data_IF_836333437720
#
_entry.id   IF_836333437720
#
_cell.length_a   1.000
_cell.length_b   1.000
_cell.length_c   1.000
_cell.angle_alpha   90.00
_cell.angle_beta   90.00
_cell.angle_gamma   90.00
#
_symmetry.space_group_name_H-M   'P 1'
#
loop_
_entity.id
_entity.type
_entity.pdbx_description
1 polymer ?
#
# COMPACT_ATOMS: atom_id res chain seq x y z
N UNK A 1 -7.77 -9.73 -9.75
CA UNK A 1 -7.72 -7.98 -10.01
C UNK A 1 -7.39 -7.79 -8.32
N UNK A 2 -8.35 -8.01 -7.52
CA UNK A 2 -8.26 -7.48 -6.10
C UNK A 2 -7.17 -7.99 -5.29
N UNK A 3 -7.18 -8.87 -5.00
CA UNK A 3 -5.99 -9.89 -4.45
C UNK A 3 -4.84 -9.36 -5.10
N UNK A 4 -4.41 -9.35 -6.72
CA UNK A 4 -3.22 -8.53 -6.86
C UNK A 4 -2.50 -7.04 -6.82
N UNK A 5 -3.79 -6.57 -6.45
CA UNK A 5 -4.09 -4.96 -6.18
C UNK A 5 -3.20 -5.04 -4.84
N UNK A 6 -3.92 -5.85 -3.88
CA UNK A 6 -3.33 -6.19 -2.31
C UNK A 6 -2.05 -6.51 -2.23
N UNK A 7 -1.47 -7.81 -3.34
CA UNK A 7 -0.15 -7.93 -3.34
C UNK A 7 0.86 -7.27 -3.41
N UNK A 8 0.25 -6.23 -4.40
CA UNK A 8 1.30 -5.25 -4.80
C UNK A 8 1.71 -4.05 -4.03
N UNK A 9 0.74 -3.81 -3.03
CA UNK A 9 1.32 -3.17 -1.45
C UNK A 9 2.26 -3.54 -0.72
N UNK A 10 1.81 -5.69 -0.64
CA UNK A 10 3.15 -6.00 0.08
C UNK A 10 4.37 -6.27 0.23
N UNK A 11 4.55 -6.00 -1.93
CA UNK A 11 5.52 -6.54 -2.79
C UNK A 11 6.13 -5.37 -2.45
N UNK A 12 6.05 -3.99 -2.34
CA UNK A 12 6.15 -2.61 -2.13
C UNK A 12 7.08 -2.93 -0.78
N UNK A 13 7.15 -3.54 0.05
CA UNK A 13 7.97 -3.91 1.12
C UNK A 13 8.55 -4.74 1.12
N UNK A 14 8.26 -6.29 0.85
CA UNK A 14 9.31 -7.14 1.09
C UNK A 14 9.98 -7.35 0.11
N UNK A 15 10.30 -7.21 -1.68
CA UNK A 15 10.63 -7.06 -2.34
C UNK A 15 11.96 -6.56 -2.31
N UNK A 16 12.08 -5.43 -1.90
CA UNK A 16 13.23 -4.53 -1.27
C UNK A 16 14.31 -5.01 -0.44
N UNK A 17 13.68 -5.65 0.85
CA UNK A 17 14.47 -5.98 1.88
C UNK A 17 15.96 -6.84 1.41
N UNK A 18 16.05 -7.76 0.45
CA UNK A 18 17.40 -8.35 0.28
C UNK A 18 18.44 -7.38 -0.49
N UNK A 19 17.63 -6.50 -1.00
CA UNK A 19 18.28 -5.27 -1.72
C UNK A 19 18.88 -4.08 -0.84
N UNK A 20 18.71 -4.23 0.72
CA UNK A 20 19.29 -3.22 1.34
C UNK A 20 20.47 -2.81 1.58
N UNK A 21 21.70 -3.95 1.78
CA UNK A 21 23.02 -3.93 1.48
C UNK A 21 23.47 -3.25 0.15
N UNK A 22 22.93 -3.21 -0.99
CA UNK A 22 22.98 -2.55 -2.39
C UNK A 22 22.59 -1.40 -2.25
N UNK A 23 21.37 -0.75 -1.49
CA UNK A 23 20.66 0.90 -1.44
C UNK A 23 21.67 1.32 -0.72
N UNK A 24 21.95 0.53 0.31
CA UNK A 24 23.24 1.41 1.12
C UNK A 24 24.44 1.94 0.33
N UNK A 25 24.78 1.37 -0.56
CA UNK A 25 26.13 1.56 -0.60
C UNK A 25 25.45 2.05 -2.37
N UNK A 26 24.87 2.15 -2.77
CA UNK A 26 24.23 2.99 -3.86
C UNK A 26 24.00 4.40 -3.41
N UNK A 27 23.08 4.80 -2.13
CA UNK A 27 22.64 5.81 -1.49
C UNK A 27 23.53 6.69 -1.05
N UNK A 28 25.05 5.98 -0.78
CA UNK A 28 25.52 6.57 0.29
C UNK A 28 25.70 6.16 1.32
N UNK A 29 24.64 5.78 2.02
CA UNK A 29 23.84 5.75 3.67
C UNK A 29 25.00 5.82 4.48
N UNK A 30 25.85 7.20 5.57
CA UNK A 30 26.66 6.83 6.02
C UNK A 30 26.36 6.25 7.41
N UNK A 31 25.53 5.48 7.59
CA UNK A 31 24.81 4.70 8.61
C UNK A 31 23.99 3.56 8.01
N UNK A 32 24.52 2.22 8.36
CA UNK A 32 23.46 1.12 7.53
C UNK A 32 22.39 1.03 8.13
N UNK A 33 21.83 1.22 9.30
CA UNK A 33 20.47 1.43 10.22
C UNK A 33 19.68 2.17 9.65
N UNK A 34 19.90 3.08 8.90
CA UNK A 34 19.26 4.54 8.47
C UNK A 34 18.43 3.41 7.12
N UNK A 35 18.59 2.90 6.75
CA UNK A 35 18.00 1.74 5.50
C UNK A 35 16.78 1.52 5.42
N UNK A 36 16.02 1.32 6.88
CA UNK A 36 15.05 1.10 7.42
C UNK A 36 13.61 2.48 7.24
N UNK A 37 14.52 3.19 7.67
CA UNK A 37 13.70 4.19 7.31
C UNK A 37 12.81 4.41 5.81
N UNK A 38 13.71 3.59 4.68
CA UNK A 38 12.37 3.60 3.40
C UNK A 38 11.19 3.03 3.73
N UNK A 39 11.21 1.76 4.68
CA UNK A 39 10.22 0.83 5.00
C UNK A 39 9.36 1.75 5.90
N UNK A 40 9.63 2.50 6.92
CA UNK A 40 8.82 3.45 8.00
C UNK A 40 8.02 4.46 7.48
N UNK A 41 8.76 5.07 5.89
CA UNK A 41 8.66 6.22 5.82
C UNK A 41 7.05 6.15 5.10
N UNK A 42 7.54 4.73 3.86
CA UNK A 42 6.38 4.30 3.50
C UNK A 42 5.32 3.91 4.12
N UNK A 43 5.30 2.83 4.91
CA UNK A 43 4.08 2.90 6.01
C UNK A 43 3.40 4.18 6.38
N UNK A 44 4.39 5.18 6.94
CA UNK A 44 3.82 5.96 7.06
C UNK A 44 3.13 6.83 6.24
N UNK A 45 3.23 7.39 5.24
CA UNK A 45 2.46 7.66 3.87
C UNK A 45 1.48 6.28 3.58
N UNK A 46 1.58 5.34 3.68
CA UNK A 46 0.15 4.48 3.37
C UNK A 46 -0.84 4.66 4.44
N UNK A 47 -0.07 4.56 5.78
CA UNK A 47 -1.35 5.23 6.99
C UNK A 47 -1.70 6.52 6.80
N UNK A 48 -1.41 7.88 6.56
CA UNK A 48 -1.71 9.16 6.33
C UNK A 48 -3.18 8.85 4.88
N UNK A 49 -2.39 8.15 3.67
CA UNK A 49 -3.51 7.70 2.43
C UNK A 49 -4.57 6.76 2.94
N UNK A 50 -4.61 6.56 3.87
CA UNK A 50 -5.83 5.25 4.65
C UNK A 50 -6.66 6.00 4.97
N UNK A 51 -6.36 7.39 5.81
CA UNK A 51 -7.58 8.50 6.15
C UNK A 51 -7.76 8.98 5.39
N UNK A 52 -7.27 9.10 3.76
CA UNK A 52 -8.23 10.11 2.77
C UNK A 52 -8.82 9.06 1.82
N UNK A 53 -8.45 7.99 1.34
CA UNK A 53 -8.96 7.49 0.05
C UNK A 53 -10.22 6.85 0.56
N UNK A 54 -10.79 6.62 1.63
CA UNK A 54 -11.95 6.59 1.83
C UNK A 54 -12.79 7.18 1.58
N UNK A 55 -12.94 8.59 2.21
CA UNK A 55 -14.05 10.21 1.88
C UNK A 55 -13.77 9.85 -0.13
N UNK A 56 -12.50 9.97 0.09
CA UNK A 56 -12.21 10.28 -1.59
C UNK A 56 -13.48 9.65 -2.49
N UNK A 57 -12.96 8.41 -2.44
CA UNK A 57 -14.01 7.22 -3.25
C UNK A 57 -15.40 7.18 -2.93
N UNK A 58 -15.75 7.96 -1.28
CA UNK A 58 -16.87 8.00 -1.53
C UNK A 58 -17.79 9.15 -2.14
N UNK A 59 -17.08 9.94 -2.91
CA UNK A 59 -17.37 11.40 -3.34
C UNK A 59 -17.34 10.73 -5.08
N UNK A 60 -16.22 10.71 -4.93
CA UNK A 60 -15.66 11.04 -6.65
C UNK A 60 -15.82 9.13 -7.30
N UNK A 61 -16.29 7.92 -6.68
CA UNK A 61 -16.45 6.69 -6.94
C UNK A 61 -14.89 6.15 -6.56
N UNK A 62 -15.00 4.53 -6.91
CA UNK A 62 -14.47 3.91 -6.64
C UNK A 62 -13.12 3.55 -7.12
N UNK A 63 -13.53 2.79 -8.63
CA UNK A 63 -12.92 2.87 -9.79
C UNK A 63 -11.88 4.17 -9.98
N UNK A 64 -12.40 5.35 -10.45
CA UNK A 64 -11.34 6.53 -11.20
C UNK A 64 -9.78 6.69 -9.73
N UNK A 65 -10.91 7.22 -8.09
CA UNK A 65 -9.68 6.87 -7.26
C UNK A 65 -8.78 5.85 -7.10
N UNK A 66 -8.91 4.44 -7.61
CA UNK A 66 -8.49 3.63 -7.62
C UNK A 66 -7.23 3.92 -8.61
N UNK A 67 -8.13 4.41 -9.92
CA UNK A 67 -7.07 3.77 -11.34
C UNK A 67 -5.68 4.98 -10.56
N UNK A 68 -6.74 6.07 -10.52
CA UNK A 68 -5.61 7.19 -10.61
C UNK A 68 -4.07 7.05 -9.35
N UNK A 69 -4.97 6.49 -8.32
CA UNK A 69 -3.85 6.15 -7.15
C UNK A 69 -2.73 4.85 -7.29
N UNK A 70 -3.34 4.09 -8.44
CA UNK A 70 -2.33 3.23 -9.03
C UNK A 70 -1.17 3.72 -10.25
N UNK A 71 -1.93 4.05 -10.99
CA UNK A 71 -0.54 4.67 -12.00
C UNK A 71 -0.30 6.17 -11.09
N UNK A 72 -0.76 6.83 -10.26
CA UNK A 72 0.30 7.48 -9.15
C UNK A 72 1.45 6.41 -8.47
N UNK A 73 1.35 5.15 -8.16
CA UNK A 73 1.89 4.60 -7.38
C UNK A 73 3.03 3.75 -8.36
N UNK A 74 2.31 3.76 -9.40
CA UNK A 74 3.74 3.46 -10.28
C UNK A 74 4.52 4.61 -10.98
N UNK A 75 4.27 5.51 -10.94
CA UNK A 75 5.23 7.10 -11.31
C UNK A 75 5.71 7.04 -9.68
N UNK A 76 5.50 7.04 -8.69
CA UNK A 76 5.79 7.16 -7.79
C UNK A 76 7.50 5.84 -7.29
N UNK A 77 6.72 4.81 -7.62
CA UNK A 77 7.98 3.97 -7.79
C UNK A 77 8.73 3.99 -8.47
N UNK A 78 8.63 4.43 -10.36
CA UNK A 78 9.89 4.73 -10.91
C UNK A 78 10.85 5.62 -10.78
N UNK A 79 10.32 6.79 -9.71
CA UNK A 79 10.73 7.69 -9.28
C UNK A 79 11.97 7.40 -8.22
N UNK A 80 11.63 6.33 -7.53
CA UNK A 80 12.50 5.68 -6.52
C UNK A 80 13.94 5.10 -7.03
N UNK A 81 13.61 4.23 -8.43
CA UNK A 81 14.47 3.65 -9.69
C UNK A 81 15.65 4.84 -9.96
N UNK A 82 15.14 6.16 -9.79
CA UNK A 82 16.04 7.25 -10.26
C UNK A 82 16.54 7.95 -9.22
N UNK A 83 16.20 7.70 -8.03
CA UNK A 83 16.43 8.74 -6.91
C UNK A 83 18.02 8.53 -6.67
N UNK A 84 18.92 9.76 -6.49
CA UNK A 84 19.87 9.76 -6.64
C UNK A 84 20.70 9.96 -5.05
N UNK A 85 19.80 10.59 -4.24
CA UNK A 85 20.31 9.82 -3.10
C UNK A 85 19.60 9.75 -2.19
N UNK A 86 19.46 9.26 -0.87
CA UNK A 86 18.69 9.06 0.61
C UNK A 86 17.75 9.90 0.61
N UNK A 87 18.08 11.17 0.59
CA UNK A 87 16.39 11.74 0.97
C UNK A 87 15.45 11.96 0.09
N UNK A 88 15.90 12.01 -1.24
CA UNK A 88 14.24 12.07 -2.48
C UNK A 88 14.26 10.57 -2.09
N UNK A 89 14.92 9.56 -2.27
CA UNK A 89 14.77 8.47 -1.97
C UNK A 89 13.45 7.76 -0.93
N UNK A 90 13.28 8.46 0.60
CA UNK A 90 12.69 8.79 1.61
C UNK A 90 10.79 9.70 1.07
N UNK A 91 11.80 11.02 -0.02
CA UNK A 91 10.44 11.46 -0.14
C UNK A 91 9.76 10.61 -1.17
N UNK A 92 9.76 10.43 -2.21
CA UNK A 92 9.69 9.22 -3.36
C UNK A 92 8.70 8.26 -2.56
N UNK A 93 9.62 7.60 -1.56
CA UNK A 93 9.11 6.52 -0.87
C UNK A 93 7.82 6.67 -0.12
N UNK A 94 7.73 8.07 1.27
CA UNK A 94 6.46 8.75 1.48
C UNK A 94 5.35 8.78 0.24
N UNK A 95 5.28 9.28 -1.02
CA UNK A 95 4.61 9.79 -1.77
C UNK A 95 3.80 8.18 -2.83
N UNK A 96 4.71 7.06 -2.59
CA UNK A 96 4.32 6.10 -2.99
C UNK A 96 3.45 5.65 -2.43
N UNK A 97 4.09 5.30 -0.92
CA UNK A 97 3.23 4.85 0.61
C UNK A 97 1.76 5.90 0.43
N UNK A 98 1.77 7.08 -0.17
CA UNK A 98 0.57 7.58 0.12
C UNK A 98 -0.59 6.91 -1.03
N UNK A 99 -0.04 6.60 -1.93
CA UNK A 99 -0.56 6.43 -3.21
C UNK A 99 -0.91 5.07 -3.55
N UNK A 100 0.00 3.96 -2.32
CA UNK A 100 -0.45 2.22 -2.73
C UNK A 100 -1.34 2.65 -1.32
N UNK A 101 -1.87 2.97 -0.35
CA UNK A 101 -2.80 2.77 0.57
C UNK A 101 -4.12 2.74 -0.35
N UNK A 102 -3.69 3.34 -1.30
CA UNK A 102 -5.72 3.44 -2.09
C UNK A 102 -5.92 1.95 -2.56
N UNK A 103 -5.15 1.03 -3.02
CA UNK A 103 -5.34 -0.17 -3.59
C UNK A 103 -5.48 -1.03 -2.07
N UNK A 104 -5.24 -0.94 -0.63
CA UNK A 104 -5.31 -1.78 0.68
C UNK A 104 -7.05 -1.15 0.58
N UNK A 105 -7.26 0.22 0.92
CA UNK A 105 -8.73 0.72 1.34
C UNK A 105 -9.57 0.22 0.73
N UNK A 106 -9.32 0.80 -1.08
CA UNK A 106 -10.49 0.87 -1.91
C UNK A 106 -10.60 -0.92 -2.43
N UNK A 107 -9.46 -1.82 -2.52
CA UNK A 107 -9.85 -3.23 -2.50
C UNK A 107 -11.35 -4.19 -1.47
N UNK A 108 -10.65 -3.58 -0.30
CA UNK A 108 -12.07 -4.26 0.79
C UNK A 108 -13.29 -3.02 0.37
N UNK A 109 -13.90 -2.02 0.18
CA UNK A 109 -14.11 -0.99 -0.05
C UNK A 109 -15.28 -1.63 -1.41
N UNK A 110 -14.38 -1.68 -2.60
CA UNK A 110 -15.37 -2.66 -3.82
C UNK A 110 -15.52 -3.56 -3.50
N UNK A 111 -15.31 -4.62 -2.08
CA UNK A 111 -15.74 -6.15 -2.36
C UNK A 111 -16.93 -5.75 -1.29
N UNK A 112 -16.98 -4.42 -0.40
CA UNK A 112 -18.28 -4.44 0.72
C UNK A 112 -19.17 -3.57 -0.65
N UNK A 113 -19.06 -3.24 -1.43
CA UNK A 113 -20.04 -2.72 -2.70
C UNK A 113 -20.93 -3.49 -3.28
N UNK A 114 -19.97 -5.00 -3.40
CA UNK A 114 -20.80 -5.76 -4.27
C UNK A 114 -21.03 -7.66 -3.68
N UNK A 115 -20.50 -7.39 -2.49
CA UNK A 115 -21.03 -8.49 -1.79
C UNK A 115 -21.19 -8.52 0.00
N UNK A 116 -22.61 -9.25 0.52
CA UNK A 116 -22.95 -9.20 1.72
C UNK A 116 -22.74 -10.79 2.24
N UNK A 117 -22.78 -10.75 3.47
CA UNK A 117 -22.93 -12.08 4.37
C UNK A 117 -21.57 -12.70 4.40
N UNK A 118 -22.11 -14.01 4.06
CA UNK A 118 -21.30 -15.50 3.69
C UNK A 118 -20.39 -15.10 2.19
N UNK A 119 -21.05 -14.27 1.39
CA UNK A 119 -20.04 -14.05 0.38
C UNK A 119 -19.19 -13.57 -0.08
N UNK A 120 -19.26 -12.30 0.72
CA UNK A 120 -18.04 -11.30 1.27
C UNK A 120 -17.18 -11.82 2.19
N UNK A 121 -17.37 -12.34 3.02
CA UNK A 121 -16.67 -12.91 4.09
C UNK A 121 -15.42 -14.01 3.11
N UNK A 122 -16.23 -15.02 2.21
CA UNK A 122 -15.34 -15.85 1.26
C UNK A 122 -14.11 -15.17 0.70
N UNK A 123 -14.77 -14.21 -0.27
CA UNK A 123 -14.46 -12.95 -1.15
C UNK A 123 -12.74 -12.57 0.08
N UNK A 124 -13.62 -11.95 0.60
CA UNK A 124 -11.72 -11.12 2.10
C UNK A 124 -11.10 -12.16 2.15
N UNK A 125 -11.93 -13.56 2.56
CA UNK A 125 -10.41 -14.73 3.47
C UNK A 125 -9.66 -14.96 2.01
N UNK A 126 -10.50 -14.85 0.32
CA UNK A 126 -9.52 -15.00 -0.70
C UNK A 126 -8.28 -14.19 -0.68
N UNK A 127 -8.93 -12.97 -0.45
CA UNK A 127 -7.84 -12.00 -0.64
C UNK A 127 -7.27 -11.67 0.20
N UNK A 128 -7.08 -11.56 1.20
CA UNK A 128 -6.02 -12.46 2.86
C UNK A 128 -5.15 -13.29 2.79
N UNK A 129 -5.78 -14.48 2.01
CA UNK A 129 -4.88 -15.86 2.00
C UNK A 129 -3.80 -15.07 0.71
N UNK A 130 -3.79 -14.59 -0.13
CA UNK A 130 -2.74 -14.71 -1.36
C UNK A 130 -2.31 -13.54 -0.83
N UNK A 131 -2.35 -12.39 0.12
CA UNK A 131 -2.09 -11.41 0.60
C UNK A 131 -0.96 -12.15 1.44
N UNK A 132 -1.50 -12.99 2.49
CA UNK A 132 -0.42 -13.62 3.03
C UNK A 132 1.01 -14.49 2.63
N UNK A 133 0.44 -14.96 1.27
CA UNK A 133 1.45 -15.84 0.30
C UNK A 133 2.26 -15.01 -0.14
N UNK A 134 2.25 -13.60 -0.38
CA UNK A 134 3.02 -12.59 -1.17
C UNK A 134 4.60 -12.35 -0.23
N UNK A 135 4.87 -11.79 1.38
CA UNK A 135 5.72 -11.98 1.83
C UNK A 135 6.32 -13.02 2.18
N UNK A 136 5.98 -13.73 1.39
CA UNK A 136 7.16 -15.44 1.55
C UNK A 136 7.82 -15.51 0.05
N UNK A 137 7.03 -15.11 -0.62
CA UNK A 137 7.59 -15.11 -2.31
C UNK A 137 8.70 -13.65 -2.72
N UNK A 138 7.99 -12.20 -2.00
CA UNK A 138 8.69 -11.00 -2.59
C UNK A 138 9.40 -10.99 -2.26
N UNK A 139 10.50 -11.57 -1.32
CA UNK A 139 12.11 -11.70 -0.74
C UNK A 139 12.99 -12.28 -1.93
N UNK A 140 12.27 -13.60 -2.60
CA UNK A 140 13.36 -14.26 -3.74
C UNK A 140 12.69 -13.48 -4.72
N UNK A 141 11.89 -12.93 -5.22
CA UNK A 141 11.75 -12.40 -6.32
C UNK A 141 12.79 -11.22 -6.62
N UNK A 142 12.35 -10.53 -5.43
CA UNK A 142 13.37 -8.98 -5.20
C UNK A 142 15.14 -9.80 -5.44
N UNK A 143 15.22 -10.63 -4.82
CA UNK A 143 16.45 -11.67 -4.92
C UNK A 143 17.08 -11.60 -6.22
N UNK A 144 16.06 -12.27 -6.87
CA UNK A 144 16.21 -12.49 -8.17
C UNK A 144 16.57 -11.60 -9.07
N UNK A 145 15.77 -10.54 -9.05
CA UNK A 145 15.85 -8.81 -9.80
C UNK A 145 17.33 -8.53 -9.60
N UNK A 146 17.28 -8.58 -7.99
CA UNK A 146 18.95 -7.82 -7.59
C UNK A 146 19.80 -8.47 -8.11
N UNK A 147 20.14 -9.62 -8.20
CA UNK A 147 21.07 -10.47 -9.35
C UNK A 147 21.37 -10.22 -10.62
N UNK A 148 20.15 -9.78 -11.08
CA UNK A 148 20.26 -9.88 -12.70
C UNK A 148 20.46 -8.60 -12.99
N UNK A 149 19.47 -7.21 -12.57
CA UNK A 149 19.50 -5.97 -13.10
C UNK A 149 19.86 -5.06 -11.56
N UNK A 150 20.12 -5.52 -10.71
CA UNK A 150 20.49 -4.73 -9.63
C UNK A 150 19.13 -4.18 -8.70
N UNK A 151 19.45 -3.32 -8.02
CA UNK A 151 18.34 -2.93 -6.77
C UNK A 151 17.03 -2.16 -7.65
N UNK A 152 17.78 -1.01 -8.12
CA UNK A 152 16.62 0.10 -9.16
C UNK A 152 15.47 -0.91 -9.94
N UNK A 153 16.12 -1.82 -10.62
CA UNK A 153 15.16 -2.91 -11.23
C UNK A 153 13.80 -3.28 -10.09
N UNK A 154 13.87 -2.97 -9.09
CA UNK A 154 13.17 -3.93 -8.25
C UNK A 154 11.71 -2.93 -8.17
N UNK A 155 12.29 -1.60 -8.22
CA UNK A 155 10.82 -0.16 -8.55
C UNK A 155 10.57 -0.44 -9.84
N UNK A 156 11.64 -0.16 -10.57
CA UNK A 156 10.61 -0.74 -12.19
C UNK A 156 9.81 -1.92 -12.51
N UNK A 157 10.21 -2.87 -11.66
CA UNK A 157 9.00 -4.17 -11.81
C UNK A 157 7.94 -3.59 -10.85
N UNK A 158 7.77 -3.03 -10.14
CA UNK A 158 7.08 -2.78 -8.94
C UNK A 158 6.20 -1.29 -9.71
N UNK A 159 6.75 -1.15 -10.89
CA UNK A 159 5.72 0.52 -11.23
C UNK A 159 5.19 -0.66 -12.07
N UNK A 160 5.42 -1.39 -13.38
CA UNK A 160 5.87 -2.14 -14.89
C UNK A 160 4.22 -3.15 -13.46
N UNK A 161 4.12 -4.11 -12.90
CA UNK A 161 3.10 -4.30 -11.91
C UNK A 161 2.14 -3.55 -11.67
N UNK A 162 2.53 -2.22 -11.28
CA UNK A 162 1.17 -1.37 -11.07
C UNK A 162 0.46 -0.89 -12.41
N UNK A 163 1.43 -0.66 -13.46
CA UNK A 163 0.41 -0.39 -14.72
C UNK A 163 -0.37 -2.06 -15.19
N UNK A 164 0.36 -2.40 -15.28
CA UNK A 164 -0.35 -3.68 -15.84
C UNK A 164 -1.91 -3.80 -14.60
N UNK A 165 -1.60 -3.66 -13.33
CA UNK A 165 -2.76 -3.85 -12.51
C UNK A 165 -3.70 -2.82 -12.71
N UNK A 166 -3.40 -1.19 -13.13
CA UNK A 166 -4.05 -0.30 -13.41
C UNK A 166 -4.90 -0.27 -14.64
N UNK A 167 -4.34 -1.16 -15.97
CA UNK A 167 -4.65 -1.48 -17.12
C UNK A 167 -5.83 -2.36 -17.17
N UNK A 168 -5.86 -3.90 -16.18
CA UNK A 168 -7.13 -4.58 -15.61
C UNK A 168 -8.06 -3.98 -15.09
N UNK A 169 -7.42 -3.33 -14.05
CA UNK A 169 -8.82 -2.42 -12.84
C UNK A 169 -9.72 -1.44 -14.42
N UNK A 170 -8.82 -0.77 -15.00
CA UNK A 170 -9.55 0.40 -16.32
C UNK A 170 -10.61 -0.83 -17.26
N UNK A 171 -10.28 -1.99 -17.27
CA UNK A 171 -10.77 -3.00 -18.73
C UNK A 171 -11.98 -3.87 -17.97
N UNK A 172 -11.58 -4.14 -16.62
CA UNK A 172 -12.18 -5.13 -15.59
C UNK A 172 -13.47 -4.76 -14.70
N UNK A 173 -12.79 -3.45 -14.07
CA UNK A 173 -13.80 -2.88 -12.69
C UNK A 173 -14.83 -1.75 -13.08
N UNK A 174 -16.22 -2.39 -13.23
CA UNK A 174 -17.26 -1.17 -13.29
C UNK A 174 -16.89 -0.13 -12.02
N UNK A 175 -17.90 0.52 -12.15
CA UNK A 175 -17.52 1.61 -10.76
C UNK A 175 -18.93 0.87 -10.03
N UNK A 176 -18.38 0.92 -8.52
CA UNK A 176 -19.48 0.27 -7.52
C UNK A 176 -20.03 0.71 -6.55
N UNK A 177 -19.82 1.79 -6.56
CA UNK A 177 -20.44 3.29 -5.72
C UNK A 177 -21.78 3.30 -6.36
N UNK A 178 -22.57 3.27 -5.70
CA UNK A 178 -23.96 3.96 -6.35
C UNK A 178 -24.57 5.25 -6.08
N UNK A 179 -25.19 5.71 -7.11
CA UNK A 179 -25.39 6.60 -6.76
C UNK A 179 -25.67 7.74 -5.75
N UNK A 180 -26.89 6.63 -4.98
CA UNK A 180 -27.42 7.32 -3.74
C UNK A 180 -26.73 7.18 -2.28
N UNK A 181 -25.50 6.64 -3.03
CA UNK A 181 -24.24 6.42 -1.62
C UNK A 181 -23.41 7.48 -1.49
N UNK A 182 -23.11 8.52 -2.68
CA UNK A 182 -22.33 9.64 -2.92
C UNK A 182 -22.31 10.49 -2.15
N UNK A 183 -21.69 10.36 -1.11
CA UNK A 183 -21.67 11.69 0.29
C UNK A 183 -20.23 12.37 -0.50
N UNK A 184 -21.07 13.64 0.03
CA UNK A 184 -20.51 15.04 -0.32
C UNK A 184 -19.22 15.24 0.68
N UNK A 185 -17.85 15.63 0.05
CA UNK A 185 -16.45 15.35 1.30
C UNK A 185 -16.87 16.64 2.20
N UNK A 186 -17.65 17.07 3.18
CA UNK A 186 -17.70 18.03 4.02
C UNK A 186 -16.58 17.94 5.46
N UNK A 187 -15.61 18.59 5.54
CA UNK A 187 -14.20 18.60 6.34
C UNK A 187 -15.03 18.42 8.04
N UNK A 188 -15.84 19.30 8.41
CA UNK A 188 -16.48 19.41 9.41
C UNK A 188 -17.33 18.45 10.10
N UNK A 189 -17.98 17.39 9.21
CA UNK A 189 -18.56 15.96 8.96
C UNK A 189 -17.58 14.55 9.30
N UNK A 190 -16.82 15.25 8.43
CA UNK A 190 -15.87 13.88 8.23
C UNK A 190 -14.85 14.11 9.79
N UNK A 191 -14.32 15.44 10.29
CA UNK A 191 -13.40 15.50 11.42
C UNK A 191 -14.50 14.90 12.32
N UNK A 192 -16.04 15.87 12.59
CA UNK A 192 -16.93 14.73 13.43
C UNK A 192 -16.79 13.05 13.53
N UNK A 193 -16.67 12.57 12.21
CA UNK A 193 -17.09 10.92 12.16
C UNK A 193 -15.68 10.16 12.70
N UNK A 194 -14.66 10.74 12.12
CA UNK A 194 -13.26 10.70 13.12
C UNK A 194 -13.23 10.19 14.23
N UNK A 195 -13.55 11.61 15.31
CA UNK A 195 -14.06 11.74 16.47
C UNK A 195 -14.67 10.60 17.06
N UNK A 196 -15.79 9.90 16.54
CA UNK A 196 -16.74 9.62 17.22
C UNK A 196 -16.06 8.07 17.07
N UNK A 197 -15.57 7.76 16.25
CA UNK A 197 -14.46 6.40 15.83
C UNK A 197 -13.79 6.15 16.97
N UNK A 198 -12.72 7.70 17.27
CA UNK A 198 -11.46 7.49 17.91
C UNK A 198 -12.04 7.41 19.60
N UNK A 199 -13.41 8.21 19.59
CA UNK A 199 -13.67 7.91 21.00
C UNK A 199 -14.39 6.79 21.55
N UNK A 200 -14.71 5.97 20.50
CA UNK A 200 -15.74 4.44 20.40
C UNK A 200 -14.71 4.06 21.14
N UNK A 201 -15.22 3.14 22.47
CA UNK A 201 -13.90 2.52 23.21
C UNK A 201 -14.14 1.33 22.39
N UNK A 202 -14.96 0.44 21.61
CA UNK A 202 -14.45 -0.56 21.15
C UNK A 202 -13.92 -0.57 19.78
N UNK A 203 -14.18 0.50 19.33
CA UNK A 203 -13.53 0.48 17.93
C UNK A 203 -11.57 1.00 18.16
N UNK A 204 -11.41 1.89 19.04
CA UNK A 204 -9.89 2.39 19.49
C UNK A 204 -9.73 0.91 19.95
N UNK A 205 -10.25 0.36 20.74
CA UNK A 205 -9.56 -1.47 21.02
C UNK A 205 -9.08 -1.60 20.32
N UNK A 206 -9.97 -2.43 19.10
CA UNK A 206 -9.20 -2.90 17.83
C UNK A 206 -8.55 -1.88 17.05
N UNK A 207 -8.68 -1.06 17.02
CA UNK A 207 -7.22 -0.06 16.32
C UNK A 207 -5.87 0.08 16.80
N UNK A 208 -5.93 0.00 18.35
CA UNK A 208 -5.03 -0.17 18.74
C UNK A 208 -4.46 -1.26 18.95
N UNK A 209 -5.41 -2.47 19.16
CA UNK A 209 -4.50 -4.31 19.38
C UNK A 209 -4.44 -4.12 17.91
N UNK A 210 -4.81 -4.09 16.71
CA UNK A 210 -4.23 -4.14 15.15
C UNK A 210 -3.02 -3.72 14.92
N UNK A 211 -2.92 -1.89 15.31
CA UNK A 211 -1.66 -1.32 15.24
C UNK A 211 -0.43 -1.87 15.86
N UNK A 212 -0.56 -2.24 17.27
CA UNK A 212 0.10 -3.00 18.06
C UNK A 212 0.73 -4.27 17.24
N UNK A 213 -0.57 -5.32 16.68
CA UNK A 213 0.40 -6.28 15.81
C UNK A 213 0.77 -6.10 14.84
N UNK A 214 0.55 -5.30 14.24
CA UNK A 214 1.39 -5.04 12.71
C UNK A 214 2.59 -4.48 13.40
N UNK A 215 2.58 -3.44 13.86
CA UNK A 215 3.51 -2.63 14.63
C UNK A 215 4.81 -3.82 15.07
N UNK A 216 4.76 -5.03 15.92
CA UNK A 216 5.54 -5.68 16.09
C UNK A 216 5.25 -6.62 14.90
N UNK A 217 5.49 -6.94 14.21
CA UNK A 217 5.40 -7.82 12.92
C UNK A 217 6.47 -6.92 11.84
N UNK A 218 5.89 -5.65 11.88
CA UNK A 218 6.98 -4.85 10.84
C UNK A 218 8.37 -4.35 11.60
N UNK A 219 8.11 -4.10 13.01
CA UNK A 219 9.38 -4.38 14.00
C UNK A 219 10.29 -5.81 14.30
N UNK A 220 9.44 -6.79 13.64
CA UNK A 220 10.45 -7.95 14.04
C UNK A 220 10.90 -8.26 12.55
N UNK A 221 10.55 -8.25 11.26
CA UNK A 221 10.68 -7.96 9.88
C UNK A 221 12.26 -7.11 9.79
N UNK A 222 11.63 -5.83 10.26
CA UNK A 222 12.92 -4.62 9.96
C UNK A 222 14.13 -5.13 10.56
N UNK A 223 14.01 -5.87 12.30
CA UNK A 223 15.13 -6.61 12.79
C UNK A 223 15.31 -7.63 12.83
N UNK A 224 14.67 -8.27 11.85
CA UNK A 224 15.74 -9.60 11.65
C UNK A 224 16.30 -9.68 10.38
N UNK A 225 16.63 -8.30 10.12
CA UNK A 225 17.52 -8.07 8.71
C UNK A 225 19.08 -7.75 9.41
N UNK A 226 18.99 -7.28 10.53
CA UNK A 226 20.75 -7.40 10.96
C UNK A 226 21.35 -8.22 11.59
#
# INVERSE_FOLDING_TARGET
>A
MMSSLMALNALAIDAMLPAFPAMVRGLKIAEPNQIQFIISIFLAGTGIGALIYGPLSDRYGRKPILLIATVGAAIASLACSFAPDFKIMLVMRFIHGLLAAAMGVLVISVIRDQFEGDAMARRMSTIFLIFMIVPIIAPTIGQLVLLLAGWRMIFDLMAFMAIVAAIWVYLRLPETLAPENVIPIQPKALAKAWKVVVLNRNAAGYMIGAGVTQGALFGYLNSSQQ
#
